data_IF_165959976203
#
_entry.id   IF_165959976203
#
_cell.length_a   1.000
_cell.length_b   1.000
_cell.length_c   1.000
_cell.angle_alpha   90.00
_cell.angle_beta   90.00
_cell.angle_gamma   90.00
#
_symmetry.space_group_name_H-M   'P 1'
#
loop_
_entity.id
_entity.type
_entity.pdbx_description
1 polymer ?
#
# COMPACT_ATOMS: atom_id res chain seq x y z
N UNK A 1 -42.79 -4.90 20.68
CA UNK A 1 -43.08 -6.54 19.93
C UNK A 1 -42.52 -7.73 19.68
N UNK A 2 -42.01 -8.57 20.90
CA UNK A 2 -41.17 -9.67 20.49
C UNK A 2 -41.57 -10.49 19.66
N UNK A 3 -40.34 -10.97 19.24
CA UNK A 3 -40.66 -12.33 18.07
C UNK A 3 -38.90 -12.65 18.89
N UNK A 4 -39.41 -13.87 19.53
CA UNK A 4 -38.42 -14.77 19.73
C UNK A 4 -38.66 -16.33 18.90
N UNK A 5 -37.68 -16.93 18.48
CA UNK A 5 -37.64 -18.49 18.21
C UNK A 5 -37.46 -18.39 16.30
N UNK A 6 -36.37 -19.30 16.21
CA UNK A 6 -35.66 -20.65 16.65
C UNK A 6 -34.94 -21.63 15.51
N UNK A 7 -33.99 -21.77 16.69
CA UNK A 7 -32.97 -22.89 16.43
C UNK A 7 -32.92 -23.88 15.14
N UNK A 8 -32.10 -24.34 14.11
CA UNK A 8 -31.58 -25.49 13.69
C UNK A 8 -31.30 -25.86 12.35
N UNK A 9 -29.88 -25.48 11.61
CA UNK A 9 -28.83 -27.00 11.49
C UNK A 9 -29.34 -27.25 10.48
N UNK A 10 -28.17 -27.54 9.51
CA UNK A 10 -27.46 -28.56 8.44
C UNK A 10 -29.07 -29.11 8.03
N UNK A 11 -28.79 -28.81 6.13
CA UNK A 11 -28.87 -29.30 5.46
C UNK A 11 -28.41 -29.03 3.81
N UNK A 12 -27.64 -29.48 3.51
CA UNK A 12 -27.33 -30.14 1.64
C UNK A 12 -26.57 -28.50 0.87
N UNK A 13 -25.33 -28.37 0.61
CA UNK A 13 -24.50 -29.05 -0.07
C UNK A 13 -25.31 -30.21 -1.10
N UNK A 14 -26.02 -29.48 -1.93
CA UNK A 14 -26.44 -30.41 -3.24
C UNK A 14 -25.70 -29.60 -4.59
N UNK A 15 -25.23 -30.24 -5.39
CA UNK A 15 -24.30 -29.88 -6.70
C UNK A 15 -26.15 -29.59 -7.55
N UNK A 16 -25.60 -27.87 -8.17
CA UNK A 16 -25.85 -27.65 -9.45
C UNK A 16 -25.32 -27.72 -10.12
N UNK A 17 -24.53 -28.54 -10.59
CA UNK A 17 -23.68 -28.75 -11.91
C UNK A 17 -23.93 -29.65 -12.81
N UNK A 18 -24.49 -29.08 -13.32
CA UNK A 18 -26.05 -29.16 -14.76
C UNK A 18 -26.06 -28.09 -15.57
N UNK A 19 -25.58 -27.80 -16.40
CA UNK A 19 -24.68 -27.00 -17.79
C UNK A 19 -23.37 -26.77 -18.44
N UNK A 20 -23.41 -27.30 -19.29
CA UNK A 20 -22.07 -27.16 -19.91
C UNK A 20 -22.49 -26.55 -21.36
N UNK A 21 -22.06 -25.51 -21.03
CA UNK A 21 -21.82 -24.47 -21.91
C UNK A 21 -19.96 -24.60 -22.48
N UNK A 22 -19.79 -25.32 -23.51
CA UNK A 22 -18.28 -25.46 -23.67
C UNK A 22 -17.97 -24.17 -24.40
N UNK A 23 -18.78 -23.30 -24.74
CA UNK A 23 -18.66 -21.67 -24.59
C UNK A 23 -17.95 -20.77 -24.22
N UNK A 24 -18.21 -20.86 -22.97
CA UNK A 24 -17.13 -19.88 -21.95
C UNK A 24 -16.06 -20.38 -21.13
N UNK A 25 -15.52 -21.40 -21.37
CA UNK A 25 -13.99 -21.90 -21.29
C UNK A 25 -13.43 -21.12 -22.19
N UNK A 26 -13.32 -21.44 -23.59
CA UNK A 26 -12.81 -20.34 -24.79
C UNK A 26 -12.26 -19.07 -24.54
N UNK A 27 -13.27 -18.41 -23.62
CA UNK A 27 -12.86 -16.94 -23.77
C UNK A 27 -12.25 -16.23 -22.43
N UNK A 28 -11.48 -17.52 -21.54
CA UNK A 28 -10.69 -16.98 -20.56
C UNK A 28 -9.15 -17.56 -20.98
N UNK A 29 -8.96 -17.87 -21.88
CA UNK A 29 -7.75 -18.12 -22.48
C UNK A 29 -7.38 -16.96 -23.65
N UNK A 30 -7.86 -16.28 -23.79
CA UNK A 30 -7.69 -15.14 -24.61
C UNK A 30 -7.32 -13.75 -24.10
N UNK A 31 -8.01 -13.75 -23.02
CA UNK A 31 -7.69 -12.41 -21.83
C UNK A 31 -6.24 -12.42 -21.53
N UNK A 32 -5.57 -13.59 -21.17
CA UNK A 32 -4.31 -13.84 -20.22
C UNK A 32 -2.91 -13.33 -21.52
N UNK A 33 -3.13 -13.48 -22.76
CA UNK A 33 -2.17 -13.03 -24.03
C UNK A 33 -2.00 -11.36 -23.73
N UNK A 34 -3.22 -10.73 -24.15
CA UNK A 34 -3.20 -8.98 -24.26
C UNK A 34 -3.15 -7.94 -23.18
N UNK A 35 -2.00 -8.36 -22.41
CA UNK A 35 -1.85 -7.19 -21.20
C UNK A 35 -0.09 -7.00 -21.74
N UNK A 36 0.12 -5.74 -22.53
CA UNK A 36 1.53 -5.15 -22.46
C UNK A 36 1.83 -5.33 -21.30
N UNK A 37 2.95 -6.03 -20.90
CA UNK A 37 3.89 -5.85 -19.57
C UNK A 37 4.33 -4.29 -19.46
N UNK A 38 3.43 -3.49 -18.36
CA UNK A 38 4.12 -2.22 -17.49
C UNK A 38 5.12 -2.88 -16.74
N UNK A 39 6.11 -2.62 -18.16
CA UNK A 39 7.23 -2.98 -17.14
C UNK A 39 7.70 -1.98 -16.61
N UNK A 40 7.09 -1.64 -15.40
CA UNK A 40 8.02 -0.60 -14.44
C UNK A 40 9.53 -0.49 -14.45
N UNK A 41 9.91 0.03 -15.33
CA UNK A 41 11.05 0.56 -15.75
C UNK A 41 12.16 0.99 -14.13
N UNK A 42 12.61 0.10 -13.39
CA UNK A 42 13.10 0.43 -12.03
C UNK A 42 14.47 1.22 -12.63
N UNK A 43 14.29 2.69 -12.20
CA UNK A 43 15.81 2.63 -12.96
C UNK A 43 17.06 2.48 -12.11
N UNK A 44 18.10 1.35 -12.23
CA UNK A 44 18.45 0.95 -11.40
C UNK A 44 19.81 1.76 -11.85
N UNK A 45 19.75 3.27 -11.46
CA UNK A 45 20.70 3.55 -11.11
C UNK A 45 20.37 4.16 -9.95
N UNK A 46 21.19 3.95 -9.14
CA UNK A 46 20.71 3.92 -7.66
C UNK A 46 21.02 5.61 -6.98
N UNK A 47 20.85 6.46 -7.31
CA UNK A 47 20.73 7.72 -6.51
C UNK A 47 22.17 8.28 -6.59
N UNK A 48 22.54 8.01 -7.51
CA UNK A 48 24.23 8.41 -7.81
C UNK A 48 24.57 9.77 -8.61
N UNK A 49 23.46 9.94 -9.60
CA UNK A 49 23.06 10.78 -10.33
C UNK A 49 23.01 12.56 -10.20
N UNK A 50 22.30 12.05 -8.46
CA UNK A 50 21.57 13.83 -7.76
C UNK A 50 22.26 14.10 -6.47
N UNK A 51 24.10 13.95 -6.87
CA UNK A 51 24.90 14.65 -6.11
C UNK A 51 25.25 15.62 -6.71
N UNK A 52 24.93 17.07 -5.84
CA UNK A 52 25.00 18.57 -6.14
C UNK A 52 26.63 18.96 -6.91
N UNK A 53 26.84 19.29 -7.69
CA UNK A 53 27.95 19.27 -8.68
C UNK A 53 28.52 18.79 -9.62
N UNK A 54 27.85 17.35 -9.99
CA UNK A 54 28.41 16.36 -10.99
C UNK A 54 27.58 16.84 -12.33
N UNK A 55 28.23 16.91 -13.20
CA UNK A 55 27.76 17.37 -15.06
C UNK A 55 27.16 16.33 -15.20
N UNK A 56 25.67 16.92 -15.47
CA UNK A 56 25.02 15.60 -16.41
C UNK A 56 25.49 15.51 -17.54
N UNK A 57 26.02 14.18 -18.27
CA UNK A 57 26.28 13.88 -19.20
C UNK A 57 25.38 14.04 -19.81
N UNK A 58 25.65 14.26 -21.56
CA UNK A 58 25.09 14.85 -22.68
C UNK A 58 23.72 13.77 -22.88
N UNK A 59 23.46 12.56 -22.31
CA UNK A 59 22.68 11.33 -22.64
C UNK A 59 21.68 11.18 -21.48
N UNK A 60 22.00 12.25 -19.95
CA UNK A 60 20.77 12.38 -19.59
C UNK A 60 19.80 13.45 -19.79
N UNK A 61 20.83 14.71 -20.44
CA UNK A 61 19.80 15.91 -21.09
C UNK A 61 19.12 15.43 -22.28
N UNK A 62 19.51 14.19 -23.34
CA UNK A 62 18.77 13.80 -24.39
C UNK A 62 17.83 12.45 -23.79
N UNK A 63 17.79 12.39 -22.73
CA UNK A 63 16.17 11.84 -21.63
C UNK A 63 15.51 13.18 -21.30
N UNK A 64 15.64 13.70 -20.34
CA UNK A 64 14.80 14.27 -20.47
C UNK A 64 14.32 15.65 -20.98
N UNK A 65 15.05 15.82 -22.36
CA UNK A 65 14.19 16.47 -24.04
C UNK A 65 13.32 15.62 -24.17
N UNK A 66 13.47 14.42 -24.80
CA UNK A 66 12.70 13.12 -25.20
C UNK A 66 11.31 12.50 -24.07
N UNK A 67 11.76 12.81 -22.93
CA UNK A 67 9.93 13.26 -22.04
C UNK A 67 9.93 14.34 -21.46
N UNK A 68 10.45 15.79 -22.03
CA UNK A 68 10.37 17.45 -21.82
C UNK A 68 9.17 17.79 -22.48
N UNK A 69 8.04 17.02 -23.42
CA UNK A 69 7.14 17.43 -23.85
C UNK A 69 5.62 17.72 -23.67
N UNK A 70 6.22 16.88 -22.48
CA UNK A 70 4.22 16.40 -21.73
C UNK A 70 4.48 16.39 -20.25
N UNK A 71 6.20 17.22 -19.68
CA UNK A 71 5.42 17.48 -18.38
C UNK A 71 4.68 18.15 -18.05
N UNK A 72 3.63 17.43 -17.84
CA UNK A 72 2.61 18.82 -17.24
C UNK A 72 2.98 19.05 -15.73
N UNK A 73 2.53 19.92 -15.52
CA UNK A 73 3.07 21.07 -14.10
C UNK A 73 3.40 19.90 -13.23
N UNK A 74 4.75 20.41 -12.86
CA UNK A 74 5.28 19.42 -11.86
C UNK A 74 4.61 19.33 -10.84
N UNK A 75 4.30 18.04 -10.30
CA UNK A 75 3.64 17.44 -9.19
C UNK A 75 4.36 18.20 -7.95
N UNK A 76 5.48 18.39 -8.43
CA UNK A 76 6.40 18.52 -6.99
C UNK A 76 6.31 20.33 -5.77
N UNK A 77 5.39 20.78 -6.61
CA UNK A 77 4.79 22.08 -6.30
C UNK A 77 3.20 22.06 -5.56
N UNK A 78 2.60 21.08 -5.18
CA UNK A 78 1.18 21.04 -4.66
C UNK A 78 1.47 21.52 -3.52
N UNK A 79 0.34 22.64 -2.59
CA UNK A 79 1.11 22.78 -1.29
C UNK A 79 -0.17 21.87 -0.33
N UNK A 80 0.58 21.52 0.72
CA UNK A 80 0.00 20.80 1.79
C UNK A 80 -1.45 21.12 1.93
N UNK A 81 -2.72 20.20 2.02
CA UNK A 81 -3.61 20.59 2.55
C UNK A 81 -3.61 20.76 3.95
N UNK A 82 -4.71 22.07 4.17
CA UNK A 82 -5.08 22.29 5.70
C UNK A 82 -5.25 21.06 6.08
N UNK A 83 -5.09 20.94 7.29
CA UNK A 83 -5.68 20.07 8.56
C UNK A 83 -7.25 19.79 8.18
N UNK A 84 -7.54 18.68 8.13
CA UNK A 84 -9.45 18.63 8.35
C UNK A 84 -10.06 18.41 9.70
N UNK A 85 -11.08 19.39 9.57
CA UNK A 85 -11.37 19.09 11.39
C UNK A 85 -12.14 18.17 11.49
N UNK A 86 -12.12 16.84 10.58
CA UNK A 86 -12.76 15.44 11.35
C UNK A 86 -14.28 15.41 10.89
N UNK A 87 -15.07 16.20 10.46
CA UNK A 87 -16.25 16.22 10.72
C UNK A 87 -16.68 15.74 9.01
N UNK A 88 -17.79 14.92 9.18
CA UNK A 88 -18.74 15.30 7.92
C UNK A 88 -20.28 15.05 7.69
N UNK A 89 -21.27 15.43 6.81
CA UNK A 89 -22.63 15.49 6.98
C UNK A 89 -22.99 14.27 6.36
N UNK A 90 -21.91 13.32 5.83
CA UNK A 90 -22.33 12.07 5.09
C UNK A 90 -21.89 10.90 5.81
N UNK A 91 -23.07 9.55 6.10
CA UNK A 91 -22.36 8.48 6.82
C UNK A 91 -21.77 7.30 5.85
N UNK A 92 -22.06 7.75 4.65
CA UNK A 92 -21.42 6.75 3.46
C UNK A 92 -21.27 7.89 1.90
N UNK A 93 -20.09 7.22 1.62
CA UNK A 93 -20.13 8.19 0.42
C UNK A 93 -19.39 7.31 -0.75
N UNK A 94 -19.41 7.22 -1.51
CA UNK A 94 -19.05 6.58 -3.02
C UNK A 94 -18.66 7.40 -4.05
N UNK A 95 -17.81 7.16 -4.92
CA UNK A 95 -17.08 7.78 -6.29
C UNK A 95 -17.15 6.78 -7.09
N UNK A 96 -18.02 6.83 -8.48
CA UNK A 96 -17.96 6.27 -9.49
C UNK A 96 -17.75 7.60 -10.63
N UNK A 97 -16.39 7.40 -11.48
CA UNK A 97 -16.05 8.26 -12.65
C UNK A 97 -15.64 9.74 -11.56
N UNK A 98 -16.68 10.62 -11.79
CA UNK A 98 -17.26 12.19 -11.73
C UNK A 98 -18.39 12.10 -10.65
N UNK A 99 -19.33 11.39 -10.50
CA UNK A 99 -20.72 11.43 -9.27
C UNK A 99 -20.28 10.90 -8.44
N UNK A 100 -20.59 11.64 -6.84
CA UNK A 100 -20.29 11.46 -5.53
C UNK A 100 -21.87 10.73 -5.41
N UNK A 101 -22.01 9.33 -4.72
CA UNK A 101 -23.49 9.11 -4.29
C UNK A 101 -22.87 9.24 -2.53
N UNK A 102 -23.91 9.83 -2.01
CA UNK A 102 -24.04 10.21 -0.92
C UNK A 102 -25.44 9.17 0.07
N UNK A 103 -24.80 8.89 1.50
CA UNK A 103 -25.73 8.55 2.16
C UNK A 103 -25.95 9.41 3.51
N UNK A 104 -26.95 10.06 3.77
CA UNK A 104 -27.35 11.45 4.44
C UNK A 104 -28.05 10.36 5.96
N UNK A 105 -28.63 9.82 5.89
CA UNK A 105 -29.02 8.84 7.49
C UNK A 105 -28.27 7.71 7.05
N UNK A 106 -28.12 6.59 8.42
CA UNK A 106 -27.74 5.25 8.32
C UNK A 106 -28.72 4.63 7.90
N UNK A 107 -30.28 4.98 8.13
CA UNK A 107 -31.46 3.99 7.14
C UNK A 107 -31.31 4.35 6.10
N UNK A 108 -30.99 5.31 5.20
CA UNK A 108 -31.43 5.32 3.89
C UNK A 108 -30.66 4.43 3.21
N UNK A 109 -32.07 3.25 2.44
CA UNK A 109 -31.47 1.85 1.92
C UNK A 109 -30.69 2.37 0.51
N UNK A 110 -30.73 3.38 -0.25
CA UNK A 110 -30.42 3.75 -1.30
C UNK A 110 -28.96 5.23 -1.12
N UNK A 111 -27.70 4.97 -1.97
CA UNK A 111 -26.70 6.35 -2.18
C UNK A 111 -27.80 7.30 -3.29
N UNK A 112 -27.43 8.13 -2.85
CA UNK A 112 -28.38 9.19 -4.13
C UNK A 112 -27.43 10.21 -4.48
N UNK A 113 -27.61 10.60 -5.73
CA UNK A 113 -26.61 11.06 -5.95
C UNK A 113 -26.60 12.54 -6.02
N UNK A 114 -25.06 12.81 -5.54
CA UNK A 114 -25.30 14.02 -5.16
C UNK A 114 -24.95 15.40 -5.85
N UNK A 115 -25.46 16.68 -6.42
CA UNK A 115 -25.22 17.62 -7.23
C UNK A 115 -24.16 18.61 -6.77
N UNK A 116 -24.83 19.33 -5.43
CA UNK A 116 -23.97 20.45 -4.74
C UNK A 116 -23.93 19.94 -2.91
N UNK A 117 -22.96 21.21 -2.32
CA UNK A 117 -22.72 21.12 -1.11
C UNK A 117 -23.06 22.24 -0.53
N UNK A 118 -23.55 23.35 0.03
CA UNK A 118 -22.89 24.40 0.82
C UNK A 118 -23.00 25.28 -0.31
N UNK A 119 -23.85 25.32 -1.54
CA UNK A 119 -23.35 25.98 -2.53
C UNK A 119 -22.14 25.39 -3.51
N UNK A 120 -21.66 24.80 -3.39
CA UNK A 120 -20.47 24.39 -4.08
C UNK A 120 -21.25 22.93 -5.17
N UNK A 121 -20.71 23.27 -6.73
CA UNK A 121 -20.75 21.92 -7.28
C UNK A 121 -19.98 21.09 -7.35
N UNK A 122 -20.49 20.08 -7.41
CA UNK A 122 -19.37 18.60 -7.12
C UNK A 122 -17.78 18.65 -8.27
N UNK A 123 -18.36 19.25 -9.41
CA UNK A 123 -17.08 19.54 -10.04
C UNK A 123 -16.25 20.47 -9.93
N UNK A 124 -16.30 21.80 -9.16
CA UNK A 124 -15.63 22.26 -8.38
C UNK A 124 -15.06 22.43 -7.08
N UNK A 125 -15.48 20.98 -6.66
CA UNK A 125 -15.39 20.60 -5.38
C UNK A 125 -13.71 19.56 -5.90
N UNK A 126 -14.25 19.11 -6.99
CA UNK A 126 -12.80 17.84 -7.78
C UNK A 126 -12.03 19.15 -7.87
N UNK A 127 -12.17 19.97 -8.33
CA UNK A 127 -10.99 21.34 -9.23
C UNK A 127 -10.46 21.34 -7.93
N UNK A 128 -11.17 21.70 -6.77
CA UNK A 128 -10.09 21.79 -5.46
C UNK A 128 -9.74 21.25 -4.72
N UNK A 129 -10.28 19.66 -4.85
CA UNK A 129 -9.87 18.54 -4.29
C UNK A 129 -8.22 18.05 -4.97
N UNK A 130 -7.81 18.85 -6.33
CA UNK A 130 -6.64 18.41 -6.73
C UNK A 130 -5.83 19.69 -6.58
N UNK A 131 -6.19 21.04 -5.77
CA UNK A 131 -4.92 21.60 -5.79
C UNK A 131 -3.39 21.00 -4.72
N UNK A 132 -4.29 21.15 -3.91
CA UNK A 132 -3.64 20.30 -2.83
C UNK A 132 -3.20 18.89 -2.88
N UNK A 133 -2.58 18.95 -1.61
CA UNK A 133 -1.91 17.19 -1.44
C UNK A 133 -1.67 16.74 -2.63
N UNK A 134 -0.90 15.37 -2.19
CA UNK A 134 -0.10 14.30 -3.58
C UNK A 134 -1.33 14.18 -4.12
N UNK A 135 -0.80 13.76 -5.52
CA UNK A 135 -1.48 13.40 -6.96
C UNK A 135 -2.02 12.02 -6.69
N UNK A 136 -2.95 11.89 -7.01
CA UNK A 136 -3.75 10.60 -6.95
C UNK A 136 -4.63 10.79 -5.74
N UNK A 137 -4.25 11.32 -4.34
CA UNK A 137 -5.32 11.27 -3.30
C UNK A 137 -6.50 11.82 -3.16
N UNK A 138 -6.93 12.74 -4.62
CA UNK A 138 -7.74 13.53 -4.09
C UNK A 138 -9.34 12.91 -4.21
N UNK A 139 -9.21 11.76 -4.04
CA UNK A 139 -10.91 10.96 -3.48
C UNK A 139 -10.53 10.81 -2.44
N UNK A 140 -9.72 10.11 -1.57
CA UNK A 140 -9.57 10.10 -0.34
C UNK A 140 -9.37 11.67 0.70
N UNK A 141 -9.33 12.70 0.04
CA UNK A 141 -9.40 13.89 0.58
C UNK A 141 -10.77 14.39 0.23
N UNK A 142 -11.38 14.06 -0.59
CA UNK A 142 -12.96 14.41 -0.27
C UNK A 142 -13.46 13.82 0.11
N UNK A 143 -13.41 11.87 0.70
CA UNK A 143 -14.26 11.53 1.84
C UNK A 143 -13.64 11.93 3.40
N UNK A 144 -12.41 12.34 3.51
CA UNK A 144 -11.85 12.09 5.07
C UNK A 144 -11.50 13.56 4.65
N UNK A 145 -11.20 14.50 4.06
CA UNK A 145 -11.10 16.40 4.85
C UNK A 145 -11.95 17.03 3.38
N UNK A 146 -13.19 16.31 3.61
CA UNK A 146 -14.00 17.42 2.87
C UNK A 146 -14.12 19.03 3.50
N UNK A 147 -13.84 19.34 4.82
CA UNK A 147 -13.54 20.85 5.25
C UNK A 147 -12.21 21.45 4.34
N UNK A 148 -11.24 20.55 3.99
CA UNK A 148 -9.82 21.05 3.44
C UNK A 148 -10.27 21.45 1.88
N UNK A 149 -11.07 20.62 1.66
CA UNK A 149 -11.13 20.73 0.16
C UNK A 149 -12.27 22.47 -0.07
N UNK A 150 -12.84 22.37 0.69
CA UNK A 150 -14.16 23.49 0.51
C UNK A 150 -12.39 24.86 1.15
N UNK A 151 -12.01 24.54 1.91
CA UNK A 151 -11.42 26.07 2.47
C UNK A 151 -9.97 26.40 1.26
N UNK A 152 -10.13 25.02 0.42
CA UNK A 152 -9.08 25.16 -0.84
C UNK A 152 -10.34 26.02 -1.48
N UNK A 153 -10.81 25.85 -2.05
CA UNK A 153 -11.67 26.24 -3.24
C UNK A 153 -12.43 27.72 -2.59
N UNK A 154 -12.16 27.91 -1.41
CA UNK A 154 -12.86 29.68 -1.63
C UNK A 154 -14.00 29.20 -0.73
N UNK A 155 -15.08 28.89 -0.71
CA UNK A 155 -15.99 28.38 -0.24
C UNK A 155 -16.81 28.62 1.73
N UNK A 156 -16.99 30.12 1.83
CA UNK A 156 -17.11 30.09 3.19
C UNK A 156 -17.80 29.60 4.11
N UNK A 157 -19.18 28.92 3.59
CA UNK A 157 -20.42 28.18 3.92
C UNK A 157 -19.38 27.11 4.98
N UNK A 158 -18.66 26.60 5.04
CA UNK A 158 -18.18 25.56 5.64
C UNK A 158 -19.03 25.75 7.24
N UNK A 159 -19.58 24.73 7.56
CA UNK A 159 -19.94 24.58 8.98
C UNK A 159 -18.71 24.68 10.01
N UNK A 160 -18.34 25.26 10.96
CA UNK A 160 -16.78 25.51 11.91
C UNK A 160 -17.26 24.54 13.23
N UNK A 161 -18.76 24.29 13.45
CA UNK A 161 -18.97 24.28 15.05
C UNK A 161 -19.82 22.31 14.74
N UNK A 162 -19.89 21.87 15.83
CA UNK A 162 -20.21 20.41 16.01
C UNK A 162 -22.00 20.33 15.86
N UNK A 163 -22.90 20.06 14.81
CA UNK A 163 -24.14 19.92 14.78
C UNK A 163 -24.83 21.49 14.08
N UNK A 164 -23.29 22.24 13.53
CA UNK A 164 -24.49 23.08 12.12
C UNK A 164 -24.25 22.09 11.42
N UNK A 165 -25.44 22.87 10.51
CA UNK A 165 -26.11 21.97 9.39
C UNK A 165 -25.66 22.76 8.14
N UNK A 166 -25.60 21.66 7.17
CA UNK A 166 -25.26 22.11 5.60
C UNK A 166 -26.14 21.59 4.72
N UNK A 167 -26.15 22.41 3.88
CA UNK A 167 -27.42 22.40 2.81
C UNK A 167 -26.85 21.36 1.77
N UNK A 168 -27.40 20.39 1.50
CA UNK A 168 -26.89 19.42 0.49
C UNK A 168 -27.92 18.57 -0.42
N UNK A 169 -27.76 19.30 -1.24
CA UNK A 169 -28.65 19.21 -3.30
C UNK A 169 -27.87 18.31 -3.42
N UNK A 170 -28.97 16.81 -3.83
CA UNK A 170 -28.88 15.63 -4.21
C UNK A 170 -30.26 15.69 -5.23
N UNK A 171 -30.00 14.69 -5.87
CA UNK A 171 -31.05 14.20 -7.32
C UNK A 171 -32.37 14.02 -6.64
N UNK A 172 -32.62 13.70 -5.23
CA UNK A 172 -33.27 13.49 -4.83
C UNK A 172 -34.19 14.74 -4.41
N UNK A 173 -33.72 15.77 -3.96
CA UNK A 173 -34.15 17.02 -3.56
C UNK A 173 -33.05 17.90 -2.39
N UNK A 174 -33.49 18.94 -2.04
CA UNK A 174 -32.20 19.49 -0.97
C UNK A 174 -32.49 19.25 0.31
N UNK A 175 -31.47 18.43 0.97
CA UNK A 175 -31.64 18.45 2.58
C UNK A 175 -30.76 18.98 3.24
N UNK A 176 -31.08 19.04 4.86
CA UNK A 176 -30.36 20.04 5.24
C UNK A 176 -29.26 19.06 6.52
N UNK A 177 -28.21 18.59 6.12
CA UNK A 177 -27.44 17.66 6.96
C UNK A 177 -26.52 17.88 8.19
N UNK A 178 -26.84 17.67 9.22
CA UNK A 178 -25.86 18.19 10.60
C UNK A 178 -24.54 17.36 10.50
N UNK A 179 -23.29 18.01 10.75
CA UNK A 179 -22.06 17.78 10.55
C UNK A 179 -21.42 17.53 11.80
N UNK A 180 -21.51 15.89 12.06
CA UNK A 180 -20.54 15.54 13.15
C UNK A 180 -19.33 14.98 12.80
N UNK A 181 -18.93 14.14 14.34
CA UNK A 181 -17.96 13.38 14.41
C UNK A 181 -18.34 12.05 14.18
N UNK A 182 -19.54 11.50 14.34
CA UNK A 182 -19.81 10.54 14.59
C UNK A 182 -19.70 9.75 13.05
N UNK A 183 -20.52 11.30 11.93
CA UNK A 183 -20.77 10.81 10.67
C UNK A 183 -19.09 10.35 9.96
N UNK A 184 -18.24 11.39 10.81
CA UNK A 184 -17.03 10.97 10.53
C UNK A 184 -16.02 9.99 10.17
N UNK A 185 -16.43 9.08 11.40
CA UNK A 185 -15.63 7.86 11.72
C UNK A 185 -16.89 6.74 10.78
N UNK A 186 -17.92 7.15 10.65
CA UNK A 186 -18.81 5.98 9.81
C UNK A 186 -18.27 6.28 8.11
N UNK A 187 -17.59 7.55 8.21
CA UNK A 187 -17.59 7.36 6.58
C UNK A 187 -15.58 6.95 6.18
N UNK A 188 -15.26 6.98 7.09
CA UNK A 188 -13.60 6.65 7.16
C UNK A 188 -13.52 4.86 7.26
N UNK A 189 -14.67 4.39 8.12
CA UNK A 189 -14.43 3.16 8.30
C UNK A 189 -15.58 2.28 6.96
N UNK A 190 -16.02 3.41 6.46
CA UNK A 190 -17.21 3.22 5.19
C UNK A 190 -15.69 3.12 3.86
N UNK A 191 -15.16 4.22 3.92
CA UNK A 191 -14.08 4.31 2.82
C UNK A 191 -13.17 2.83 3.30
N UNK A 192 -12.62 2.79 3.97
CA UNK A 192 -11.62 1.62 4.02
C UNK A 192 -12.38 0.27 3.73
N UNK A 193 -13.63 0.03 4.22
CA UNK A 193 -14.01 -1.20 3.82
C UNK A 193 -15.10 -1.36 2.51
N UNK A 194 -15.41 -0.32 2.27
CA UNK A 194 -15.95 -0.01 0.98
C UNK A 194 -17.25 -0.05 1.19
N UNK A 195 -17.54 1.00 1.20
CA UNK A 195 -19.50 1.38 1.27
C UNK A 195 -20.64 0.74 0.87
N UNK A 196 -21.43 0.06 1.45
CA UNK A 196 -22.57 -0.51 0.56
C UNK A 196 -23.46 0.16 -0.32
N UNK A 197 -23.22 1.54 -0.61
CA UNK A 197 -24.08 2.18 -1.81
C UNK A 197 -24.21 0.80 -2.85
N UNK A 198 -25.47 0.86 -3.44
CA UNK A 198 -25.46 -0.27 -4.44
C UNK A 198 -24.54 -0.36 -5.78
N UNK A 199 -24.29 1.03 -5.96
CA UNK A 199 -23.03 1.05 -7.34
C UNK A 199 -21.75 0.33 -6.71
N UNK A 200 -21.25 0.16 -5.58
CA UNK A 200 -20.27 -0.77 -5.18
C UNK A 200 -20.50 -1.79 -5.34
N UNK A 201 -21.69 -2.25 -5.32
CA UNK A 201 -22.26 -3.71 -4.77
C UNK A 201 -22.63 -4.46 -6.56
N UNK A 202 -21.45 -4.27 -7.23
CA UNK A 202 -21.28 -4.90 -8.39
C UNK A 202 -20.47 -5.91 -8.09
N UNK A 203 -21.22 -7.44 -8.14
CA UNK A 203 -20.60 -8.56 -8.15
C UNK A 203 -19.86 -8.40 -8.98
N UNK A 204 -19.75 -8.46 -10.30
CA UNK A 204 -18.45 -8.82 -11.34
C UNK A 204 -17.31 -8.03 -10.59
N UNK A 205 -17.65 -6.64 -10.25
CA UNK A 205 -16.06 -5.90 -9.81
C UNK A 205 -15.45 -6.87 -8.52
N UNK A 206 -16.48 -7.13 -7.51
CA UNK A 206 -15.88 -8.23 -6.44
C UNK A 206 -15.06 -9.31 -7.48
N UNK A 207 -16.19 -10.26 -8.23
CA UNK A 207 -15.59 -11.20 -8.41
C UNK A 207 -13.92 -11.16 -9.09
N UNK A 208 -14.06 -10.14 -9.82
CA UNK A 208 -13.03 -10.19 -10.68
C UNK A 208 -11.39 -9.11 -9.69
N UNK A 209 -11.58 -8.69 -8.61
CA UNK A 209 -10.90 -8.24 -7.42
C UNK A 209 -10.67 -9.66 -6.68
N UNK A 210 -11.62 -10.53 -6.22
CA UNK A 210 -11.35 -11.81 -5.50
C UNK A 210 -10.51 -12.96 -6.29
N UNK A 211 -10.59 -13.25 -7.90
CA UNK A 211 -10.48 -13.51 -8.82
C UNK A 211 -8.44 -13.46 -8.24
N UNK A 212 -8.56 -11.91 -9.43
CA UNK A 212 -7.37 -11.32 -9.09
C UNK A 212 -6.21 -11.22 -7.93
N UNK A 213 -6.96 -11.20 -6.26
CA UNK A 213 -6.48 -11.64 -5.06
C UNK A 213 -5.51 -12.81 -5.31
N UNK A 214 -6.69 -13.99 -5.45
CA UNK A 214 -6.33 -15.95 -5.57
C UNK A 214 -5.31 -16.04 -6.61
N UNK A 215 -5.93 -15.03 -7.76
CA UNK A 215 -4.25 -15.24 -9.02
C UNK A 215 -3.08 -14.88 -8.19
N UNK A 216 -2.71 -13.47 -7.54
CA UNK A 216 -1.54 -13.19 -6.79
C UNK A 216 -1.36 -14.34 -5.71
N UNK A 217 -2.06 -14.72 -4.73
CA UNK A 217 -1.92 -16.17 -3.97
C UNK A 217 -0.99 -16.54 -4.15
N UNK A 218 -1.69 -17.10 -5.48
CA UNK A 218 -1.34 -18.51 -6.10
C UNK A 218 0.53 -18.26 -7.13
N UNK A 219 0.49 -17.23 -7.13
CA UNK A 219 1.82 -16.56 -7.99
C UNK A 219 2.43 -16.60 -6.44
N UNK A 220 2.60 -16.16 -5.24
CA UNK A 220 3.21 -16.37 -3.98
C UNK A 220 3.39 -17.32 -3.94
N UNK A 221 2.30 -18.76 -3.70
CA UNK A 221 2.29 -19.57 -3.58
C UNK A 221 3.14 -20.87 -4.37
N UNK A 222 3.33 -20.23 -5.62
CA UNK A 222 4.25 -21.14 -6.39
C UNK A 222 5.69 -20.95 -6.66
N UNK A 223 5.85 -19.75 -6.06
CA UNK A 223 6.86 -18.94 -5.90
C UNK A 223 7.61 -19.25 -4.68
N UNK A 224 6.84 -19.33 -3.64
CA UNK A 224 7.33 -20.23 -2.52
C UNK A 224 7.84 -21.68 -2.30
N UNK A 225 6.86 -22.53 -3.64
CA UNK A 225 7.31 -23.94 -3.80
C UNK A 225 8.53 -23.83 -4.60
N UNK A 226 8.87 -23.13 -5.24
CA UNK A 226 10.12 -23.11 -6.42
C UNK A 226 11.70 -23.06 -5.52
N UNK A 227 11.36 -21.70 -4.64
CA UNK A 227 12.37 -21.36 -3.59
C UNK A 227 12.52 -22.75 -2.63
N UNK A 228 11.74 -23.70 -2.16
CA UNK A 228 11.54 -25.20 -0.84
C UNK A 228 12.09 -25.82 -2.12
N UNK A 229 11.99 -26.22 -3.40
CA UNK A 229 12.38 -27.48 -3.87
C UNK A 229 13.60 -26.90 -4.43
N UNK A 230 13.95 -25.75 -4.44
CA UNK A 230 15.73 -25.70 -4.77
C UNK A 230 16.35 -25.76 -3.68
N UNK A 231 15.88 -25.40 -2.42
CA UNK A 231 16.57 -25.72 -1.24
C UNK A 231 16.60 -27.60 -1.00
N UNK A 232 15.79 -28.50 -1.51
CA UNK A 232 15.73 -29.32 -1.11
C UNK A 232 16.55 -30.35 -2.30
N UNK A 233 16.88 -29.52 -3.31
CA UNK A 233 17.57 -30.22 -4.08
C UNK A 233 18.95 -30.08 -4.28
N UNK A 234 19.35 -28.69 -3.56
CA UNK A 234 20.55 -28.10 -3.09
C UNK A 234 21.41 -29.34 -2.22
N UNK A 235 20.23 -29.93 -1.02
CA UNK A 235 20.92 -30.57 0.21
C UNK A 235 21.38 -31.83 -0.47
N UNK A 236 20.18 -32.57 -1.37
CA UNK A 236 20.38 -34.02 -1.63
C UNK A 236 21.87 -34.01 -2.57
N UNK A 237 22.34 -33.11 -3.15
CA UNK A 237 23.25 -33.02 -4.42
C UNK A 237 24.31 -32.88 -2.92
N UNK A 238 24.30 -32.11 -2.06
CA UNK A 238 25.79 -32.07 -1.13
C UNK A 238 25.79 -33.34 -0.20
N UNK A 239 24.51 -34.00 0.18
CA UNK A 239 24.95 -35.31 1.15
C UNK A 239 25.06 -36.48 -0.03
N UNK A 240 24.79 -36.38 -1.02
CA UNK A 240 25.61 -37.60 -2.04
C UNK A 240 26.86 -37.07 -2.35
N UNK A 241 27.12 -35.83 -2.38
CA UNK A 241 29.00 -35.33 -2.94
C UNK A 241 29.54 -35.74 -1.42
N UNK A 242 29.45 -35.72 -0.19
CA UNK A 242 30.33 -35.91 1.02
C UNK A 242 30.21 -37.19 1.51
N UNK A 243 29.35 -38.10 0.73
CA UNK A 243 29.18 -39.38 1.17
C UNK A 243 29.98 -39.98 -0.48
N UNK A 244 30.11 -39.86 -1.60
CA UNK A 244 31.09 -40.14 -2.60
C UNK A 244 32.58 -39.63 -1.84
N UNK A 245 32.68 -38.56 -1.17
CA UNK A 245 34.34 -38.07 -0.92
C UNK A 245 34.57 -39.01 0.27
N UNK A 246 33.73 -39.46 1.33
CA UNK A 246 34.06 -40.36 2.08
C UNK A 246 34.44 -41.47 2.08
N UNK A 247 33.93 -42.22 0.89
CA UNK A 247 34.07 -43.37 0.31
C UNK A 247 35.53 -43.29 -0.14
N UNK A 248 35.63 -41.95 -1.11
CA UNK A 248 37.08 -42.14 -1.86
C UNK A 248 38.53 -41.92 -0.55
N UNK A 249 38.22 -41.67 0.30
CA UNK A 249 38.99 -41.44 1.56
C UNK A 249 39.57 -42.95 2.26
N UNK A 250 38.34 -43.47 2.53
CA UNK A 250 38.51 -44.69 2.52
C UNK A 250 39.35 -45.71 2.01
N UNK A 251 38.86 -45.77 0.78
CA UNK A 251 39.67 -46.27 -0.22
C UNK A 251 41.13 -46.61 -0.14
N UNK A 252 41.49 -44.93 -0.61
CA UNK A 252 43.35 -44.55 -0.21
C UNK A 252 43.27 -45.24 0.97
N UNK A 253 42.76 -44.69 2.12
CA UNK A 253 43.48 -45.16 3.34
C UNK A 253 43.66 -46.71 3.68
N UNK A 254 42.90 -47.56 2.65
CA UNK A 254 42.97 -49.20 2.59
C UNK A 254 44.37 -49.22 2.16
N UNK A 255 44.49 -49.06 0.47
CA UNK A 255 45.38 -49.13 -0.10
C UNK A 255 46.65 -49.06 0.34
N UNK A 256 46.68 -47.82 1.67
CA UNK A 256 48.09 -47.27 2.02
C UNK A 256 48.32 -48.13 3.07
N UNK A 257 47.55 -49.07 3.87
CA UNK A 257 47.78 -49.89 4.70
C UNK A 257 48.35 -51.19 4.49
N UNK A 258 47.39 -51.85 3.36
CA UNK A 258 48.43 -52.84 2.59
C UNK A 258 49.47 -52.40 1.83
N UNK A 259 50.16 -51.59 1.36
CA UNK A 259 51.70 -50.88 0.94
C UNK A 259 52.56 -50.59 2.13
N UNK A 260 52.18 -50.67 3.20
CA UNK A 260 52.92 -50.51 4.50
C UNK A 260 52.95 -51.92 5.07
N UNK A 261 52.02 -52.71 4.99
CA UNK A 261 52.27 -53.99 5.34
C UNK A 261 53.23 -55.40 4.74
N UNK A 262 53.52 -54.59 3.54
CA UNK A 262 54.43 -55.29 2.72
C UNK A 262 56.27 -54.71 2.29
N UNK A 263 55.85 -53.38 3.33
CA UNK A 263 57.27 -52.90 3.63
C UNK A 263 57.88 -53.06 4.87
N UNK A 264 57.24 -53.22 6.27
CA UNK A 264 57.82 -53.74 7.21
C UNK A 264 58.73 -55.31 7.59
N UNK A 265 58.79 -55.92 6.54
CA UNK A 265 59.77 -57.42 6.09
C UNK A 265 61.07 -56.26 5.93
N UNK A 266 61.62 -55.25 5.98
CA UNK A 266 62.54 -55.17 5.09
C UNK A 266 63.08 -53.34 5.64
N UNK A 267 63.46 -53.47 7.05
CA UNK A 267 64.91 -52.84 7.52
C UNK A 267 64.80 -52.24 8.95
N UNK A 268 65.36 -52.88 9.62
CA UNK A 268 65.92 -52.58 11.13
C UNK A 268 67.38 -52.39 10.83
N UNK A 269 68.08 -50.81 10.53
CA UNK A 269 69.30 -50.51 10.68
C UNK A 269 69.72 -49.11 10.68
N UNK A 270 69.95 -48.43 11.76
CA UNK A 270 70.70 -47.41 11.79
C UNK A 270 70.26 -46.09 11.77
N UNK A 271 70.40 -44.89 12.50
CA UNK A 271 70.98 -43.78 12.17
C UNK A 271 70.27 -42.27 12.60
N UNK A 272 71.15 -42.17 13.72
CA UNK A 272 71.43 -40.57 14.03
C UNK A 272 71.19 -39.29 13.17
N UNK A 273 70.47 -38.38 12.93
CA UNK A 273 71.44 -36.91 12.94
C UNK A 273 70.25 -35.68 12.79
N UNK A 274 70.65 -34.89 13.34
CA UNK A 274 70.22 -33.43 13.75
C UNK A 274 69.85 -32.96 12.18
N UNK A 275 68.71 -31.66 11.99
CA UNK A 275 68.92 -30.11 11.79
C UNK A 275 68.03 -29.49 11.83
N UNK A 276 68.31 -27.96 12.55
CA UNK A 276 67.95 -26.91 12.36
C UNK A 276 66.55 -26.37 11.56
N UNK A 277 66.15 -25.52 11.61
CA UNK A 277 64.74 -24.88 10.39
C UNK A 277 63.64 -23.59 11.66
N UNK A 278 64.22 -22.56 11.89
CA UNK A 278 63.78 -21.39 11.43
C UNK A 278 62.33 -20.56 11.87
N UNK A 279 62.33 -19.59 12.96
CA UNK A 279 61.34 -18.61 12.40
C UNK A 279 59.71 -19.13 12.17
N UNK A 280 59.23 -18.44 13.25
CA UNK A 280 57.76 -17.65 12.86
C UNK A 280 57.11 -16.79 14.29
N UNK A 281 57.76 -15.26 13.85
CA UNK A 281 56.86 -14.50 14.84
C UNK A 281 55.68 -13.53 13.85
N UNK A 282 54.31 -13.49 14.07
CA UNK A 282 53.75 -12.36 14.52
C UNK A 282 52.42 -12.75 14.74
N UNK A 283 52.03 -12.69 16.03
CA UNK A 283 50.06 -12.58 16.47
C UNK A 283 50.15 -11.21 16.09
N UNK A 284 49.13 -10.80 15.64
CA UNK A 284 48.47 -9.38 15.77
C UNK A 284 47.07 -9.49 15.40
N UNK A 285 45.95 -9.37 16.37
CA UNK A 285 44.92 -8.59 16.56
C UNK A 285 44.16 -8.59 14.81
N UNK A 286 42.78 -9.57 15.22
CA UNK A 286 41.55 -9.05 14.43
C UNK A 286 40.51 -8.63 15.00
N UNK A 287 40.47 -7.23 15.24
CA UNK A 287 39.17 -6.06 15.99
C UNK A 287 37.86 -6.86 15.56
N UNK A 288 37.37 -6.92 16.37
CA UNK A 288 35.31 -7.37 16.44
C UNK A 288 34.92 -6.03 16.52
N UNK A 289 34.23 -5.52 15.37
CA UNK A 289 33.12 -4.28 15.47
C UNK A 289 31.93 -5.22 15.15
N UNK A 290 31.53 -5.00 16.42
CA UNK A 290 29.73 -5.28 16.48
C UNK A 290 28.72 -4.35 16.05
N UNK A 291 27.97 -4.77 15.51
CA UNK A 291 26.79 -4.02 15.35
C UNK A 291 25.53 -4.16 15.72
N UNK A 292 25.37 -3.05 16.42
CA UNK A 292 23.84 -2.74 17.42
C UNK A 292 23.89 -1.08 17.71
N UNK A 293 23.20 -0.28 18.14
CA UNK A 293 22.16 -0.11 17.92
C UNK A 293 21.97 1.49 17.69
N UNK A 294 20.36 1.95 17.14
CA UNK A 294 19.32 2.07 17.33
C UNK A 294 18.73 3.08 18.21
N UNK A 295 17.93 4.01 17.75
CA UNK A 295 17.19 5.04 18.58
C UNK A 295 17.84 6.29 19.21
N UNK A 296 17.48 7.31 19.15
CA UNK A 296 16.96 8.00 19.85
C UNK A 296 16.15 9.65 18.75
N UNK A 297 14.83 9.57 19.26
CA UNK A 297 13.97 10.45 19.17
C UNK A 297 13.99 11.44 20.18
N UNK A 298 14.49 12.27 20.10
CA UNK A 298 13.79 13.56 21.29
C UNK A 298 13.45 15.04 20.27
N UNK A 299 12.12 14.51 21.07
CA UNK A 299 11.16 15.85 20.72
C UNK A 299 11.42 17.33 20.64
N UNK A 300 11.42 18.27 19.78
CA UNK A 300 11.02 19.64 20.18
C UNK A 300 9.53 20.08 20.05
N UNK A 301 9.42 20.23 21.62
CA UNK A 301 8.14 20.94 22.32
C UNK A 301 9.06 22.48 22.84
N UNK A 302 8.47 23.55 22.27
CA UNK A 302 8.78 25.03 23.10
C UNK A 302 8.19 26.09 22.16
N UNK A 303 7.87 26.34 21.71
CA UNK A 303 7.14 28.19 21.19
C UNK A 303 5.73 28.08 21.40
N UNK A 304 5.94 28.96 22.81
CA UNK A 304 4.17 29.38 23.63
C UNK A 304 4.33 30.90 23.39
N UNK A 305 3.30 31.16 23.42
CA UNK A 305 2.46 32.56 23.11
C UNK A 305 2.46 33.72 22.33
N UNK A 306 1.79 34.28 21.38
CA UNK A 306 1.12 35.35 21.70
C UNK A 306 -0.26 34.86 21.91
N UNK A 307 -0.85 35.80 22.79
CA UNK A 307 -2.29 36.36 22.59
C UNK A 307 -2.39 37.88 22.15
N UNK A 308 -3.26 37.82 21.36
CA UNK A 308 -3.81 38.87 20.87
C UNK A 308 -5.24 39.08 20.98
N UNK A 309 -5.81 39.08 22.06
CA UNK A 309 -7.40 40.03 22.70
C UNK A 309 -7.66 41.19 21.95
N UNK A 310 -8.55 41.37 21.23
CA UNK A 310 -9.62 42.22 21.40
C UNK A 310 -10.57 42.29 20.12
N UNK A 311 -11.93 42.02 20.95
CA UNK A 311 -13.47 42.57 21.04
C UNK A 311 -13.90 43.20 20.02
N UNK A 312 -15.22 42.93 19.74
CA UNK A 312 -16.06 43.44 19.22
C UNK A 312 -16.51 44.40 18.19
N UNK A 313 -17.66 43.85 17.10
CA UNK A 313 -18.82 44.59 17.58
C UNK A 313 -19.94 44.19 16.75
N UNK A 314 -21.14 43.97 17.16
CA UNK A 314 -22.99 43.10 16.13
C UNK A 314 -23.44 44.69 16.17
N UNK A 315 -23.84 44.49 14.72
CA UNK A 315 -24.35 45.78 13.87
C UNK A 315 -26.09 44.72 14.51
N UNK A 316 -26.77 45.75 15.03
CA UNK A 316 -28.16 45.35 14.62
C UNK A 316 -29.04 45.15 13.61
N UNK A 317 -29.48 44.25 13.41
CA UNK A 317 -30.70 44.80 12.21
C UNK A 317 -32.00 43.60 12.43
N UNK A 318 -32.91 44.69 13.30
CA UNK A 318 -33.75 44.46 13.76
C UNK A 318 -34.94 44.81 12.79
N UNK A 319 -36.02 43.98 12.16
CA UNK A 319 -37.53 44.15 11.57
C UNK A 319 -38.27 44.89 10.63
N UNK A 320 -38.43 44.54 9.64
CA UNK A 320 -40.31 44.59 9.41
C UNK A 320 -40.53 43.61 8.38
N UNK A 321 -41.21 43.11 8.52
CA UNK A 321 -42.80 42.84 8.51
C UNK A 321 -43.82 43.76 7.50
N UNK A 322 -43.72 42.43 6.32
CA UNK A 322 -45.23 41.75 6.40
C UNK A 322 -46.57 42.97 5.43
N UNK A 323 -47.33 42.11 4.66
CA UNK A 323 -48.46 42.95 4.24
C UNK A 323 -48.39 43.04 2.51
N UNK A 324 -48.28 42.41 1.27
CA UNK A 324 -49.36 42.33 0.74
C UNK A 324 -49.06 41.36 -0.24
#
# INVERSE_FOLDING_TARGET
QACVVGSRSSCLLHLALTHQDPMIVSCWVFVITAFPALVSSQSTDGGRSDLPGMKKDMFDQMKDRKNGRHQGARVSNRMDCPLSDKMSPFTSLCMIKHDIFVKLSPDDEKCEKLISIGGANISALFGAAKTCGAAGEWKRRVAEELSAVYFVGGWEDWPKYENDSVVVETEAGNFTAPVTYQNYDTIVDCWARGCECEQSKSPVTRAVLLGGLLFCLAGLGWDSITVVKDWFKSKSGKDKKDEKKEKKEKKEKKEKKEKKDDKSDKSDAEGKSSEDGEKKRKKEKKDKSDKSDRSDTESKTDKESKADDDTSKPDETEENAKDE
#
